data_IF_339785663284
#
_entry.id   IF_339785663284
#
_cell.length_a   1.000
_cell.length_b   1.000
_cell.length_c   1.000
_cell.angle_alpha   90.00
_cell.angle_beta   90.00
_cell.angle_gamma   90.00
#
_symmetry.space_group_name_H-M   'P 1'
#
loop_
_entity.id
_entity.type
_entity.pdbx_description
1 polymer ?
#
# COMPACT_ATOMS: atom_id res chain seq x y z
N UNK A 1 -20.84 4.00 -2.02
CA UNK A 1 -19.57 4.38 -2.27
C UNK A 1 -18.88 3.69 -1.21
N UNK A 2 -18.10 2.66 -1.28
CA UNK A 2 -17.23 1.86 -0.31
C UNK A 2 -16.17 2.96 0.21
N UNK A 3 -15.99 2.79 1.57
CA UNK A 3 -15.15 3.13 2.36
C UNK A 3 -13.82 2.13 1.99
N UNK A 4 -13.05 2.86 1.68
CA UNK A 4 -11.82 2.37 2.19
C UNK A 4 -11.19 1.61 3.24
N UNK A 5 -11.04 0.42 3.31
CA UNK A 5 -11.23 -0.56 4.14
C UNK A 5 -9.67 -1.20 4.40
N UNK A 6 -8.94 -1.12 5.23
CA UNK A 6 -7.90 -2.09 5.24
C UNK A 6 -8.46 -3.86 4.91
N UNK A 7 -7.59 -4.51 3.78
CA UNK A 7 -8.21 -5.95 3.93
C UNK A 7 -7.48 -6.69 4.74
N UNK A 8 -7.84 -8.00 5.68
CA UNK A 8 -7.81 -8.61 6.02
C UNK A 8 -6.43 -9.60 5.48
N UNK A 9 -5.55 -9.75 6.33
CA UNK A 9 -4.41 -10.83 5.54
C UNK A 9 -4.61 -12.03 5.29
N UNK A 10 -5.67 -12.63 5.78
CA UNK A 10 -6.23 -13.69 5.19
C UNK A 10 -7.24 -13.55 3.96
N UNK A 11 -7.08 -12.76 4.12
CA UNK A 11 -8.20 -12.20 2.34
C UNK A 11 -7.35 -11.96 0.98
N UNK A 12 -6.21 -11.79 1.48
CA UNK A 12 -5.29 -11.64 0.30
C UNK A 12 -5.12 -12.71 -0.82
N UNK A 13 -5.31 -12.34 -2.09
CA UNK A 13 -5.17 -13.56 -2.97
C UNK A 13 -3.89 -13.28 -3.68
N UNK A 14 -3.13 -14.53 -4.30
CA UNK A 14 -1.81 -14.13 -5.30
C UNK A 14 -2.92 -14.00 -6.02
N UNK A 15 -1.40 -13.76 -7.26
CA UNK A 15 -2.55 -12.81 -8.22
C UNK A 15 -3.02 -11.56 -8.25
N UNK A 16 -3.89 -10.80 -7.21
CA UNK A 16 -4.20 -9.72 -7.14
C UNK A 16 -3.36 -9.02 -6.95
N UNK A 17 -3.74 -7.45 -7.21
CA UNK A 17 -3.42 -6.26 -6.95
C UNK A 17 -4.13 -5.42 -5.71
N UNK A 18 -3.21 -4.59 -4.91
CA UNK A 18 -3.30 -4.15 -3.24
C UNK A 18 -2.93 -2.82 -3.66
N UNK A 19 -3.12 -1.48 -3.25
CA UNK A 19 -2.43 -0.41 -2.71
C UNK A 19 -1.80 -1.13 -1.66
N UNK A 20 -0.43 -0.89 -1.05
CA UNK A 20 0.02 -1.59 -0.10
C UNK A 20 0.67 0.27 0.61
N UNK A 21 0.31 0.71 2.08
CA UNK A 21 0.37 1.64 2.66
C UNK A 21 1.42 1.53 3.93
N UNK A 22 2.86 1.76 3.88
CA UNK A 22 3.93 1.97 4.79
C UNK A 22 3.44 2.98 6.10
N UNK A 23 3.07 2.82 7.01
CA UNK A 23 2.73 3.85 7.81
C UNK A 23 4.24 3.57 8.50
N UNK A 24 5.24 4.61 8.49
CA UNK A 24 6.22 5.08 9.42
C UNK A 24 6.27 5.80 10.49
N UNK A 25 7.39 5.90 11.39
CA UNK A 25 7.44 7.33 12.50
C UNK A 25 8.58 7.59 12.77
N UNK A 26 9.11 9.00 13.01
CA UNK A 26 10.30 9.37 12.87
C UNK A 26 10.46 9.41 14.22
N UNK A 27 11.54 8.45 14.41
CA UNK A 27 11.93 8.37 15.88
C UNK A 27 12.15 9.24 17.32
N UNK A 28 12.05 10.57 16.87
CA UNK A 28 12.49 11.90 17.57
C UNK A 28 11.68 12.97 17.41
N UNK A 29 10.21 12.88 16.44
CA UNK A 29 8.90 13.67 16.72
C UNK A 29 8.21 12.85 16.57
N UNK A 30 7.96 11.67 16.88
CA UNK A 30 7.07 10.50 16.75
C UNK A 30 5.83 11.53 15.32
N UNK A 31 6.53 12.01 14.12
CA UNK A 31 5.76 12.36 13.26
C UNK A 31 5.52 11.04 11.91
N UNK A 32 4.29 10.89 11.68
CA UNK A 32 3.84 10.13 10.96
C UNK A 32 3.94 10.24 9.53
N UNK A 33 4.49 9.23 8.68
CA UNK A 33 5.01 9.48 7.27
C UNK A 33 4.19 8.29 6.37
N UNK A 34 3.78 8.49 5.53
CA UNK A 34 2.93 7.32 4.25
C UNK A 34 3.86 6.95 2.96
N UNK A 35 4.14 6.11 2.66
CA UNK A 35 4.40 5.78 1.56
C UNK A 35 3.63 4.49 1.10
N UNK A 36 3.01 4.56 -0.39
CA UNK A 36 2.37 4.38 -1.08
C UNK A 36 2.50 3.54 -2.18
N UNK A 37 2.69 2.14 -2.22
CA UNK A 37 3.04 1.55 -3.34
C UNK A 37 1.62 0.37 -3.88
N UNK A 38 1.94 0.06 -5.25
CA UNK A 38 0.80 -0.73 -5.73
C UNK A 38 1.61 -1.71 -5.98
N UNK A 39 1.46 -3.19 -5.11
CA UNK A 39 1.36 -4.17 -5.11
C UNK A 39 0.95 -5.58 -5.87
N UNK A 40 1.51 -6.33 -6.07
CA UNK A 40 1.33 -8.20 -6.70
C UNK A 40 1.53 -8.87 -5.94
N UNK A 41 0.42 -9.77 -5.31
CA UNK A 41 0.73 -10.57 -4.56
C UNK A 41 1.10 -11.92 -5.49
N UNK A 42 2.50 -12.59 -4.94
CA UNK A 42 3.19 -13.66 -5.52
C UNK A 42 2.46 -15.10 -4.86
N UNK A 43 2.72 -15.19 -3.58
CA UNK A 43 3.17 -15.94 -2.68
C UNK A 43 2.30 -15.41 -1.25
N UNK A 44 1.53 -16.52 -0.86
CA UNK A 44 0.96 -16.73 0.62
C UNK A 44 1.19 -17.82 1.15
N UNK A 45 1.93 -17.51 2.64
CA UNK A 45 1.55 -19.16 3.28
C UNK A 45 1.27 -18.63 4.58
N UNK A 46 0.10 -19.18 5.18
CA UNK A 46 -0.36 -19.00 5.70
C UNK A 46 0.48 -18.11 7.17
N UNK A 47 -0.07 -17.27 7.76
CA UNK A 47 0.60 -15.78 8.56
C UNK A 47 1.84 -16.06 8.38
N UNK A 48 2.72 -16.89 7.89
CA UNK A 48 4.16 -16.64 7.69
C UNK A 48 4.35 -16.00 7.06
N UNK A 49 4.51 -15.89 5.48
CA UNK A 49 5.13 -15.76 4.38
C UNK A 49 4.13 -14.94 3.76
N UNK A 50 4.02 -13.68 3.34
CA UNK A 50 3.74 -12.85 1.96
C UNK A 50 5.11 -12.40 1.17
N UNK A 51 4.66 -13.01 -0.18
CA UNK A 51 5.65 -12.33 -1.33
C UNK A 51 5.05 -11.58 -2.20
N UNK A 52 5.52 -10.41 -2.90
CA UNK A 52 4.91 -9.84 -3.61
C UNK A 52 5.65 -8.84 -4.23
N UNK A 53 5.63 -8.32 -5.64
CA UNK A 53 6.55 -7.35 -6.44
C UNK A 53 5.94 -6.40 -6.06
N UNK A 54 6.58 -4.59 -6.12
CA UNK A 54 5.62 -3.83 -6.06
C UNK A 54 6.22 -2.51 -6.93
N UNK A 55 5.51 -1.54 -7.46
CA UNK A 55 5.62 -0.56 -8.26
C UNK A 55 5.37 0.72 -7.47
N UNK A 56 5.71 1.96 -7.82
CA UNK A 56 5.71 3.02 -7.24
C UNK A 56 4.78 3.56 -8.14
N UNK A 57 4.07 4.27 -7.31
CA UNK A 57 2.63 4.69 -8.10
C UNK A 57 3.03 5.98 -9.25
N UNK A 58 3.64 6.31 -9.45
CA UNK A 58 4.43 7.05 -10.50
C UNK A 58 4.64 6.32 -11.72
N UNK A 59 5.22 5.09 -11.56
CA UNK A 59 5.29 4.42 -12.91
C UNK A 59 4.65 3.01 -13.13
N UNK A 60 3.55 3.43 -12.43
CA UNK A 60 2.49 2.17 -12.42
C UNK A 60 1.29 3.12 -13.78
N UNK A 61 1.22 2.20 -15.12
CA UNK A 61 1.05 2.86 -16.53
C UNK A 61 -0.05 1.59 -16.98
N UNK A 62 -1.51 1.82 -17.50
CA UNK A 62 -1.98 0.79 -17.99
C UNK A 62 -1.84 0.09 -18.84
N UNK A 63 -0.79 1.21 -20.00
CA UNK A 63 -0.45 0.55 -21.69
C UNK A 63 0.88 0.15 -21.41
N UNK A 64 1.08 -0.14 -20.40
CA UNK A 64 2.53 -0.73 -20.29
C UNK A 64 2.51 -2.20 -19.61
N UNK A 65 2.62 -3.27 -20.71
CA UNK A 65 2.80 -4.13 -20.09
C UNK A 65 3.70 -3.98 -19.26
N UNK A 66 3.58 -4.12 -17.75
CA UNK A 66 4.08 -3.73 -16.29
C UNK A 66 5.48 -4.42 -16.45
N UNK A 67 6.37 -3.66 -16.41
CA UNK A 67 7.99 -3.68 -16.43
C UNK A 67 8.59 -3.50 -15.43
N UNK A 68 8.15 -2.19 -14.21
CA UNK A 68 8.13 -2.08 -13.32
C UNK A 68 7.92 -2.22 -11.85
N UNK A 69 7.15 -3.94 -11.73
CA UNK A 69 7.46 -4.54 -10.85
C UNK A 69 8.75 -5.94 -10.44
N UNK A 70 9.82 -4.97 -10.88
CA UNK A 70 11.35 -5.17 -10.77
C UNK A 70 11.86 -5.27 -8.90
N UNK A 71 10.90 -5.06 -8.18
CA UNK A 71 11.64 -4.97 -6.88
C UNK A 71 10.59 -6.20 -5.90
N UNK A 72 11.00 -7.32 -6.02
CA UNK A 72 10.78 -7.91 -4.89
C UNK A 72 10.91 -8.04 -3.20
N UNK A 73 10.01 -8.45 -2.69
CA UNK A 73 9.91 -8.14 -1.25
C UNK A 73 9.06 -9.45 -0.74
N UNK A 74 9.48 -9.59 0.52
CA UNK A 74 9.50 -10.89 1.56
C UNK A 74 9.17 -10.90 3.14
N UNK A 75 7.53 -10.71 3.17
CA UNK A 75 7.11 -10.38 4.30
C UNK A 75 7.23 -12.08 5.40
N UNK A 76 8.27 -12.04 6.08
CA UNK A 76 8.29 -13.67 6.77
C UNK A 76 8.40 -13.53 8.50
N UNK A 77 7.84 -14.32 9.39
CA UNK A 77 7.65 -14.12 10.77
C UNK A 77 8.55 -14.03 11.42
N UNK A 78 10.35 -14.60 10.90
CA UNK A 78 10.97 -14.07 11.61
C UNK A 78 11.31 -12.48 12.02
N UNK A 79 11.08 -11.96 11.13
CA UNK A 79 11.45 -10.52 11.13
C UNK A 79 10.00 -9.80 11.46
N UNK A 80 9.15 -10.24 11.27
CA UNK A 80 7.49 -9.82 10.91
C UNK A 80 6.72 -10.58 11.81
N UNK A 81 5.76 -9.71 12.66
CA UNK A 81 4.33 -9.65 13.26
C UNK A 81 3.20 -9.97 12.15
N UNK A 82 2.84 -10.79 12.23
CA UNK A 82 0.88 -10.69 11.17
C UNK A 82 0.17 -10.60 12.05
N UNK A 83 -0.24 -9.38 11.73
CA UNK A 83 -1.60 -9.26 12.55
C UNK A 83 -2.88 -9.53 11.55
N UNK A 84 -4.39 -9.30 11.90
CA UNK A 84 -5.36 -9.03 10.94
C UNK A 84 -5.34 -8.65 9.97
N UNK A 85 -5.35 -7.05 10.21
CA UNK A 85 -4.84 -6.26 9.11
C UNK A 85 -3.60 -5.85 8.34
N UNK A 86 -2.66 -6.05 9.49
CA UNK A 86 -1.56 -5.44 8.64
C UNK A 86 -1.08 -6.11 8.97
N UNK A 87 1.02 -6.19 8.55
CA UNK A 87 2.22 -6.52 8.84
C UNK A 87 3.01 -5.71 9.86
N UNK A 88 3.36 -6.08 11.10
CA UNK A 88 4.87 -5.17 11.74
C UNK A 88 5.83 -5.41 11.78
N UNK A 89 7.20 -5.00 11.75
CA UNK A 89 8.59 -5.24 11.75
C UNK A 89 8.64 -5.29 13.17
N UNK A 90 9.43 -6.75 13.58
CA UNK A 90 9.10 -6.74 15.35
C UNK A 90 10.26 -5.56 16.07
N UNK A 91 11.05 -5.37 15.61
CA UNK A 91 12.11 -4.02 15.36
C UNK A 91 11.45 -2.45 15.68
N UNK A 92 10.52 -2.00 14.93
CA UNK A 92 9.96 -1.10 14.03
C UNK A 92 8.72 -1.13 14.63
N UNK A 93 8.31 0.97 14.83
CA UNK A 93 6.81 1.38 14.85
C UNK A 93 6.28 0.72 13.01
N UNK A 94 7.22 0.66 12.43
CA UNK A 94 6.72 0.73 11.14
C UNK A 94 5.84 -0.85 10.76
N UNK A 95 4.31 -0.14 10.10
CA UNK A 95 3.29 -1.46 9.81
C UNK A 95 2.73 -1.40 7.78
N UNK A 96 2.53 -2.03 7.14
CA UNK A 96 1.93 -2.23 6.44
C UNK A 96 0.55 -2.65 6.60
N UNK A 97 -0.18 -2.10 5.79
CA UNK A 97 -1.57 -2.12 5.44
C UNK A 97 -1.63 -2.54 3.90
N UNK A 98 -2.59 -2.88 3.67
CA UNK A 98 -3.70 -3.08 2.44
C UNK A 98 -5.08 -2.61 2.26
N UNK A 99 -4.97 -2.09 0.76
CA UNK A 99 -6.24 -2.12 0.21
C UNK A 99 -6.20 -2.12 -0.90
N UNK A 100 -8.07 -2.47 -0.82
CA UNK A 100 -8.30 -3.13 -2.40
C UNK A 100 -7.87 -1.73 -3.58
N UNK A 101 -8.00 -2.23 -4.81
CA UNK A 101 -7.39 -1.30 -6.03
C UNK A 101 -8.47 -1.67 -7.13
N UNK A 102 -9.40 -0.45 -7.07
CA UNK A 102 -10.16 0.25 -8.50
C UNK A 102 -9.19 0.56 -9.26
N UNK A 103 -8.71 0.19 -10.54
CA UNK A 103 -7.52 0.08 -11.32
C UNK A 103 -8.47 1.82 -12.14
N UNK A 104 -9.65 1.52 -11.92
CA UNK A 104 -10.32 3.00 -13.28
C UNK A 104 -10.40 3.68 -12.54
N UNK A 105 -10.56 3.62 -10.98
CA UNK A 105 -10.49 5.14 -9.68
C UNK A 105 -9.43 5.26 -9.89
N UNK A 106 -8.32 4.52 -9.56
CA UNK A 106 -6.63 5.18 -9.17
C UNK A 106 -6.47 6.41 -10.88
N UNK A 107 -6.82 5.54 -11.60
CA UNK A 107 -6.19 6.32 -13.22
C UNK A 107 -6.83 7.73 -13.17
N UNK A 108 -7.76 7.68 -13.13
CA UNK A 108 -8.56 9.24 -12.92
C UNK A 108 -8.07 9.79 -11.98
N UNK A 109 -7.27 9.45 -10.67
CA UNK A 109 -7.08 10.26 -9.77
C UNK A 109 -5.70 10.49 -9.58
N UNK A 110 -5.08 9.56 -10.34
CA UNK A 110 -3.65 9.39 -10.04
C UNK A 110 -2.53 10.80 -10.06
N UNK A 111 -2.98 11.69 -11.07
CA UNK A 111 -2.06 12.64 -10.56
C UNK A 111 -2.27 13.70 -9.10
N UNK A 112 -3.79 13.81 -9.14
CA UNK A 112 -4.10 14.00 -7.70
C UNK A 112 -3.56 13.53 -6.10
N UNK A 113 -3.57 12.01 -6.29
CA UNK A 113 -3.01 11.11 -4.98
C UNK A 113 -1.43 11.37 -5.33
N UNK A 114 -0.95 11.73 -6.48
CA UNK A 114 0.87 12.37 -6.59
C UNK A 114 1.04 13.52 -5.89
N UNK A 115 0.11 14.51 -5.80
CA UNK A 115 0.20 15.66 -5.55
C UNK A 115 0.00 15.53 -3.62
N UNK A 116 -0.04 14.73 -3.21
CA UNK A 116 -0.23 14.31 -1.89
C UNK A 116 1.11 13.69 -1.17
N UNK A 117 2.22 13.54 -2.43
CA UNK A 117 3.32 12.55 -2.29
C UNK A 117 4.56 13.57 -3.01
N UNK A 118 4.97 14.51 -2.74
CA UNK A 118 5.44 15.30 -3.82
C UNK A 118 7.08 14.73 -3.41
N UNK A 119 7.25 13.76 -2.49
CA UNK A 119 8.12 13.87 -2.03
C UNK A 119 8.50 11.69 -2.20
N UNK A 120 7.67 11.33 -2.63
CA UNK A 120 7.28 10.09 -2.85
C UNK A 120 6.46 9.53 -1.43
N UNK A 121 6.40 10.17 -0.38
CA UNK A 121 5.60 10.05 0.89
C UNK A 121 5.00 10.82 1.01
N UNK A 122 3.02 11.02 2.07
CA UNK A 122 2.10 11.85 2.42
C UNK A 122 2.84 11.83 4.16
N UNK A 123 1.89 12.79 4.68
CA UNK A 123 1.82 13.34 5.79
C UNK A 123 0.50 12.64 6.25
N UNK A 124 -0.01 12.16 5.01
CA UNK A 124 -1.86 12.15 5.65
C UNK A 124 -2.05 10.29 5.00
N UNK A 125 -2.87 9.74 5.70
CA UNK A 125 -3.35 8.29 5.33
C UNK A 125 -3.80 8.03 4.09
N UNK A 126 -3.36 6.86 3.59
CA UNK A 126 -4.84 6.59 2.00
C UNK A 126 -5.73 6.82 2.10
N UNK A 127 -5.91 6.39 3.43
CA UNK A 127 -8.03 6.79 3.48
C UNK A 127 -8.25 7.77 3.79
N UNK A 128 -7.35 9.19 4.29
CA UNK A 128 -7.55 10.50 4.15
C UNK A 128 -7.77 10.94 3.01
N UNK A 129 -6.60 11.03 2.44
CA UNK A 129 -6.02 11.31 0.99
C UNK A 129 -7.86 10.96 0.00
N UNK A 130 -7.73 9.64 0.37
CA UNK A 130 -9.19 8.42 -0.46
C UNK A 130 -10.01 9.43 -0.44
N UNK A 131 -10.70 9.80 0.92
CA UNK A 131 -11.82 10.68 0.81
C UNK A 131 -11.90 12.48 0.63
N UNK A 132 -11.00 12.88 0.72
CA UNK A 132 -10.59 14.12 0.27
C UNK A 132 -10.80 14.37 -1.34
N UNK A 133 -10.61 13.33 -1.98
CA UNK A 133 -10.60 12.92 -3.31
C UNK A 133 -12.18 12.45 -3.84
N UNK A 134 -12.62 12.21 -3.02
CA UNK A 134 -13.92 11.61 -3.02
C UNK A 134 -14.98 12.69 -2.94
N UNK A 135 -14.77 13.69 -2.18
CA UNK A 135 -15.87 14.98 -1.00
C UNK A 135 -15.82 15.54 -2.80
N UNK A 136 -14.55 16.35 -3.32
CA UNK A 136 -14.08 16.57 -4.00
C UNK A 136 -15.18 16.61 -5.56
N UNK A 137 -15.39 15.22 -5.87
CA UNK A 137 -16.07 15.20 -6.68
C UNK A 137 -17.63 15.31 -6.62
N UNK A 138 -18.30 15.66 -5.74
CA UNK A 138 -19.40 16.48 -4.84
C UNK A 138 -20.22 17.66 -5.16
#
# INVERSE_FOLDING_TARGET
MNVLEPVPLADLKEGELYFEEIELEEDWTHKKFYIITIVKIQKIQSKQLIAFTCSSLKNYNIFSEITDFDTTHTFSSPKYDFFETHIQMKNSTTKYYYYNFDKEWFLKNKEKIMSYMPCSYSRKPFLEIFQEIEKEKI
#
